data_IF_012469252600
#
_entry.id   IF_012469252600
#
_cell.length_a   1.000
_cell.length_b   1.000
_cell.length_c   1.000
_cell.angle_alpha   90.00
_cell.angle_beta   90.00
_cell.angle_gamma   90.00
#
_symmetry.space_group_name_H-M   'P 1'
#
loop_
_entity.id
_entity.type
_entity.pdbx_description
1 polymer ?
#
# COMPACT_ATOMS: atom_id res chain seq x y z
N UNK A 1 21.00 -21.13 -7.98
CA UNK A 1 21.38 -21.04 -7.12
C UNK A 1 22.76 -21.32 -6.02
N UNK A 2 23.91 -20.41 -5.58
CA UNK A 2 25.21 -20.86 -5.18
C UNK A 2 24.67 -21.65 -4.34
N UNK A 3 25.49 -22.91 -4.05
CA UNK A 3 26.31 -24.37 -3.17
C UNK A 3 26.94 -23.48 -2.07
N UNK A 4 26.75 -23.39 -0.99
CA UNK A 4 27.01 -23.07 0.58
C UNK A 4 28.17 -24.80 0.04
N UNK A 5 29.28 -23.81 0.30
CA UNK A 5 30.58 -24.70 0.63
C UNK A 5 30.75 -24.98 2.13
N UNK A 6 29.89 -26.20 2.36
CA UNK A 6 29.95 -26.87 3.56
C UNK A 6 31.71 -27.40 3.96
N UNK A 7 31.89 -26.56 4.92
CA UNK A 7 33.40 -26.75 5.95
C UNK A 7 33.25 -28.10 6.03
N UNK A 8 34.63 -28.83 5.54
CA UNK A 8 35.15 -30.10 5.62
C UNK A 8 34.62 -30.52 7.50
N UNK A 9 33.22 -31.33 8.04
CA UNK A 9 33.45 -31.83 8.85
C UNK A 9 34.14 -32.05 10.06
N UNK A 10 34.49 -30.72 10.90
CA UNK A 10 34.87 -30.80 11.74
C UNK A 10 34.78 -32.07 12.90
N UNK A 11 35.38 -32.92 12.94
CA UNK A 11 35.62 -34.13 13.66
C UNK A 11 36.45 -34.33 14.86
N UNK A 12 36.00 -34.55 15.83
CA UNK A 12 37.35 -34.64 17.37
C UNK A 12 37.30 -36.13 16.93
N UNK A 13 38.66 -36.40 17.79
CA UNK A 13 38.82 -37.63 18.03
C UNK A 13 37.76 -38.32 19.37
N UNK A 14 37.45 -39.65 18.93
CA UNK A 14 36.30 -40.21 20.29
C UNK A 14 37.46 -40.05 21.33
N UNK A 15 36.97 -39.99 22.38
CA UNK A 15 37.65 -39.61 23.69
C UNK A 15 38.26 -38.49 23.99
N UNK A 16 38.19 -37.27 23.43
CA UNK A 16 38.99 -36.50 23.13
C UNK A 16 38.90 -35.40 24.65
N UNK A 17 37.38 -34.97 25.20
CA UNK A 17 37.41 -34.03 26.43
C UNK A 17 37.59 -35.20 27.66
N UNK A 18 37.09 -36.34 27.40
CA UNK A 18 37.15 -38.06 28.26
C UNK A 18 38.47 -37.78 29.01
N UNK A 19 39.84 -37.27 28.23
CA UNK A 19 41.19 -37.78 28.18
C UNK A 19 41.87 -36.46 28.75
N UNK A 20 41.13 -35.50 28.18
CA UNK A 20 41.83 -33.71 28.11
C UNK A 20 42.71 -33.69 29.65
N UNK A 21 41.62 -33.93 30.69
CA UNK A 21 42.21 -33.50 31.92
C UNK A 21 43.29 -34.26 32.83
N UNK A 22 43.27 -35.13 32.54
CA UNK A 22 44.72 -36.50 32.38
C UNK A 22 45.69 -36.06 31.26
N UNK A 23 45.15 -35.75 30.63
CA UNK A 23 46.70 -35.50 29.38
C UNK A 23 46.72 -33.97 29.91
N UNK A 24 46.28 -32.81 30.35
CA UNK A 24 46.34 -32.10 30.76
C UNK A 24 47.84 -31.35 31.60
N UNK A 25 47.21 -32.06 33.41
CA UNK A 25 47.49 -32.42 34.13
C UNK A 25 49.17 -33.25 33.73
N UNK A 26 49.25 -34.07 33.26
CA UNK A 26 50.39 -35.20 33.25
C UNK A 26 51.22 -33.85 32.36
N UNK A 27 50.83 -33.22 31.46
CA UNK A 27 51.75 -32.29 30.72
C UNK A 27 52.07 -31.22 31.68
N UNK A 28 51.48 -30.62 32.87
CA UNK A 28 51.61 -29.40 33.53
C UNK A 28 52.49 -29.94 34.42
N UNK A 29 52.73 -31.27 34.51
CA UNK A 29 53.34 -31.81 35.84
C UNK A 29 54.98 -32.43 35.01
N UNK A 30 54.97 -32.30 33.72
CA UNK A 30 56.34 -32.50 33.04
C UNK A 30 56.92 -31.04 33.18
N UNK A 31 57.96 -30.83 34.02
CA UNK A 31 58.99 -30.34 34.82
C UNK A 31 59.72 -29.39 33.16
N UNK A 32 59.64 -29.41 32.41
CA UNK A 32 60.07 -29.13 30.96
C UNK A 32 59.45 -27.48 30.84
N UNK A 33 58.63 -26.53 31.72
CA UNK A 33 58.22 -25.54 31.45
C UNK A 33 59.38 -24.11 31.43
N UNK A 34 59.31 -23.68 30.29
CA UNK A 34 60.80 -22.72 30.63
C UNK A 34 60.15 -21.95 31.62
N UNK A 35 61.00 -21.61 32.75
CA UNK A 35 61.11 -20.51 33.97
C UNK A 35 60.67 -19.16 33.21
N UNK A 36 61.48 -18.67 32.42
CA UNK A 36 61.30 -17.77 31.52
C UNK A 36 60.07 -17.11 30.95
N UNK A 37 59.38 -16.33 31.26
CA UNK A 37 58.24 -15.72 29.63
C UNK A 37 58.73 -16.13 28.70
N UNK A 38 58.15 -17.05 28.19
CA UNK A 38 58.43 -17.59 26.51
C UNK A 38 58.75 -16.78 25.51
N UNK A 39 57.83 -15.78 25.60
CA UNK A 39 57.98 -14.27 25.00
C UNK A 39 58.04 -12.92 25.46
N UNK A 40 59.03 -12.74 25.15
CA UNK A 40 59.17 -11.18 25.53
C UNK A 40 58.53 -10.43 24.23
N UNK A 41 57.91 -9.55 24.96
CA UNK A 41 57.15 -8.00 23.63
C UNK A 41 58.92 -7.30 23.81
N UNK A 42 58.83 -6.44 22.03
CA UNK A 42 59.73 -5.80 21.78
C UNK A 42 60.06 -4.73 22.56
N UNK A 43 60.96 -3.86 22.22
CA UNK A 43 61.39 -2.66 23.22
C UNK A 43 60.47 -1.51 22.93
N UNK A 44 59.94 -0.82 23.80
CA UNK A 44 58.83 0.23 23.97
C UNK A 44 57.56 -0.24 23.06
N UNK A 45 57.26 -1.39 23.32
CA UNK A 45 55.88 -1.96 22.76
C UNK A 45 54.91 -1.28 23.29
N UNK A 46 54.72 -0.91 24.43
CA UNK A 46 53.85 -0.39 25.07
C UNK A 46 53.71 1.20 25.43
N UNK A 47 54.91 1.71 25.15
CA UNK A 47 55.27 3.38 24.82
C UNK A 47 54.40 3.79 23.95
N UNK A 48 54.85 3.18 22.54
CA UNK A 48 53.92 3.24 21.30
C UNK A 48 52.87 2.19 20.92
N UNK A 49 52.34 1.87 21.99
CA UNK A 49 50.71 0.94 22.01
C UNK A 49 49.88 2.43 21.76
N UNK A 50 49.96 3.03 22.44
CA UNK A 50 48.48 4.70 22.65
C UNK A 50 48.64 4.95 20.93
N UNK A 51 49.77 5.58 20.30
CA UNK A 51 50.24 6.05 19.32
C UNK A 51 49.91 5.19 17.77
N UNK A 52 49.87 3.85 18.28
CA UNK A 52 49.04 2.76 17.51
C UNK A 52 48.05 2.59 17.13
N UNK A 53 47.63 2.55 18.19
CA UNK A 53 45.99 2.59 18.55
C UNK A 53 45.42 3.67 18.08
N UNK A 54 45.82 4.93 18.29
CA UNK A 54 44.94 6.09 17.61
C UNK A 54 45.18 6.31 16.31
N UNK A 55 46.34 5.74 15.81
CA UNK A 55 47.09 6.52 14.53
C UNK A 55 46.03 4.99 13.47
N UNK A 56 45.25 3.97 13.86
CA UNK A 56 44.68 2.86 13.43
C UNK A 56 43.32 3.64 13.30
N UNK A 57 42.93 3.75 14.62
CA UNK A 57 41.25 4.39 14.50
C UNK A 57 41.28 5.57 13.45
N UNK A 58 42.40 6.25 13.02
CA UNK A 58 42.51 7.58 12.82
C UNK A 58 42.51 7.24 10.90
N UNK A 59 43.50 6.29 10.90
CA UNK A 59 43.43 5.83 9.65
C UNK A 59 42.20 5.02 8.74
N UNK A 60 41.41 4.44 9.52
CA UNK A 60 40.02 4.20 9.77
C UNK A 60 39.11 5.09 8.93
N UNK A 61 39.37 6.38 9.01
CA UNK A 61 38.66 7.33 8.45
C UNK A 61 39.25 7.49 6.59
N UNK A 62 40.36 7.13 6.58
CA UNK A 62 40.40 6.71 4.74
C UNK A 62 39.45 6.17 4.10
N UNK A 63 38.39 6.69 3.93
CA UNK A 63 37.26 5.79 3.17
C UNK A 63 37.74 4.78 2.43
N UNK A 64 37.73 3.59 2.91
CA UNK A 64 37.44 2.21 2.12
C UNK A 64 37.16 2.79 0.55
N UNK A 65 37.40 2.51 -0.26
CA UNK A 65 36.58 2.32 -1.50
C UNK A 65 35.27 1.23 -1.53
N UNK A 66 34.57 1.66 -1.09
CA UNK A 66 33.33 1.53 -0.72
C UNK A 66 32.54 1.61 -2.50
N UNK A 67 31.78 0.88 -2.67
CA UNK A 67 31.20 1.22 -4.30
C UNK A 67 29.65 1.29 -3.64
N UNK A 68 29.22 2.22 -3.90
CA UNK A 68 27.45 2.53 -3.55
C UNK A 68 27.11 1.64 -4.51
N UNK A 69 26.22 0.85 -3.29
CA UNK A 69 25.75 -0.14 -3.74
C UNK A 69 24.49 0.01 -4.94
N UNK A 70 24.00 1.32 -4.95
CA UNK A 70 22.90 2.42 -5.70
C UNK A 70 23.06 3.36 -6.12
N UNK A 71 23.87 3.20 -6.98
CA UNK A 71 24.51 4.33 -8.15
C UNK A 71 23.20 5.63 -8.06
N UNK A 72 23.33 6.40 -7.57
CA UNK A 72 22.37 7.46 -8.07
C UNK A 72 21.29 7.95 -8.95
N UNK A 73 22.41 7.55 -10.09
CA UNK A 73 22.40 7.61 -11.59
C UNK A 73 21.19 6.79 -12.44
N UNK A 74 21.15 5.46 -11.49
CA UNK A 74 19.81 4.55 -11.60
C UNK A 74 18.42 5.07 -11.34
N UNK A 75 19.01 5.91 -10.32
CA UNK A 75 17.61 6.27 -9.55
C UNK A 75 16.16 6.92 -10.56
N UNK A 76 16.88 7.79 -11.08
CA UNK A 76 15.56 8.70 -12.04
C UNK A 76 15.55 7.84 -12.91
N UNK A 77 16.20 7.07 -13.53
CA UNK A 77 15.51 5.75 -15.19
C UNK A 77 14.63 4.90 -13.91
N UNK A 78 14.51 4.25 -12.90
CA UNK A 78 13.57 3.65 -11.85
C UNK A 78 12.27 4.26 -11.53
N UNK A 79 12.90 5.74 -11.65
CA UNK A 79 11.62 6.69 -11.41
C UNK A 79 10.79 6.57 -12.44
N UNK A 80 11.73 7.21 -13.11
CA UNK A 80 10.74 6.96 -14.87
C UNK A 80 9.84 6.12 -15.15
N UNK A 81 10.26 4.53 -14.65
CA UNK A 81 9.57 3.32 -15.65
C UNK A 81 8.34 3.10 -14.33
N UNK A 82 8.90 3.19 -13.14
CA UNK A 82 7.75 3.25 -11.68
C UNK A 82 6.69 4.26 -12.40
N UNK A 83 6.99 5.37 -12.56
CA UNK A 83 5.77 6.60 -13.04
C UNK A 83 5.49 6.14 -14.63
N UNK A 84 5.87 5.33 -15.27
CA UNK A 84 5.48 5.14 -16.48
C UNK A 84 4.40 4.03 -16.39
N UNK A 85 4.84 3.20 -15.60
CA UNK A 85 4.12 1.23 -15.00
C UNK A 85 2.55 2.33 -14.45
N UNK A 86 2.80 2.94 -13.32
CA UNK A 86 1.67 3.59 -12.60
C UNK A 86 0.53 3.76 -13.45
N UNK A 87 1.18 5.60 -14.55
CA UNK A 87 0.34 5.85 -15.36
C UNK A 87 -0.36 4.96 -16.24
N UNK A 88 0.04 3.96 -16.98
CA UNK A 88 0.13 3.11 -18.17
C UNK A 88 -1.09 2.24 -17.19
N UNK A 89 -1.23 1.46 -15.82
CA UNK A 89 -1.98 0.63 -14.71
C UNK A 89 -3.05 1.95 -14.54
N UNK A 90 -2.86 3.17 -14.63
CA UNK A 90 -4.41 3.92 -13.60
C UNK A 90 -5.06 4.50 -15.31
N UNK A 91 -4.38 4.20 -16.65
CA UNK A 91 -5.32 4.60 -17.82
C UNK A 91 -5.86 2.96 -18.11
N UNK A 92 -5.20 1.86 -17.66
CA UNK A 92 -5.55 0.96 -18.26
C UNK A 92 -7.26 0.69 -17.60
N UNK A 93 -6.54 0.88 -16.07
CA UNK A 93 -7.78 0.21 -14.79
C UNK A 93 -8.58 1.34 -14.56
N UNK A 94 -8.37 2.42 -15.34
CA UNK A 94 -9.51 3.26 -14.58
C UNK A 94 -10.89 2.53 -15.42
N UNK A 95 -12.39 1.65 -15.47
CA UNK A 95 -13.14 2.40 -15.50
C UNK A 95 -13.56 3.70 -16.01
N UNK A 96 -13.64 3.80 -16.99
CA UNK A 96 -13.93 5.30 -17.75
C UNK A 96 -15.43 5.07 -18.18
N UNK A 97 -16.24 4.50 -16.62
CA UNK A 97 -17.66 4.52 -16.95
C UNK A 97 -18.58 6.27 -17.35
N UNK A 98 -18.84 6.05 -18.72
CA UNK A 98 -19.29 7.19 -19.26
C UNK A 98 -20.50 7.70 -18.44
N UNK A 99 -20.77 7.10 -17.84
CA UNK A 99 -21.55 7.54 -16.97
C UNK A 99 -21.10 9.01 -15.82
N UNK A 100 -20.53 9.26 -15.84
CA UNK A 100 -20.22 10.97 -14.92
C UNK A 100 -20.57 12.01 -16.14
N UNK A 101 -20.55 11.94 -17.29
CA UNK A 101 -20.91 13.15 -18.38
C UNK A 101 -22.67 12.85 -18.03
N UNK A 102 -23.16 11.79 -17.98
CA UNK A 102 -24.43 11.60 -18.41
C UNK A 102 -25.50 12.57 -16.91
N UNK A 103 -24.64 12.17 -16.33
CA UNK A 103 -25.41 12.54 -14.45
C UNK A 103 -25.33 13.35 -14.00
N UNK A 104 -23.62 14.53 -14.96
CA UNK A 104 -23.95 15.78 -14.53
C UNK A 104 -24.77 16.70 -15.21
N UNK A 105 -24.71 15.82 -16.74
CA UNK A 105 -25.82 16.74 -17.42
C UNK A 105 -27.18 16.85 -16.88
N UNK A 106 -27.52 15.44 -16.42
CA UNK A 106 -28.97 15.30 -15.93
C UNK A 106 -28.98 16.37 -14.68
N UNK A 107 -28.26 16.38 -13.96
CA UNK A 107 -27.92 17.06 -12.78
C UNK A 107 -28.42 18.85 -12.86
N UNK A 108 -27.79 18.76 -13.74
CA UNK A 108 -27.56 20.39 -14.44
C UNK A 108 -28.91 20.86 -15.31
N UNK A 109 -30.27 19.47 -16.06
CA UNK A 109 -31.34 19.87 -15.99
C UNK A 109 -32.17 20.05 -15.12
N UNK A 110 -32.09 19.30 -14.01
CA UNK A 110 -33.16 18.99 -12.56
C UNK A 110 -32.37 20.38 -12.05
N UNK A 111 -31.55 20.99 -11.70
CA UNK A 111 -31.04 22.06 -10.92
C UNK A 111 -31.97 23.42 -11.84
N UNK A 112 -31.80 23.59 -13.31
CA UNK A 112 -32.63 24.39 -14.10
C UNK A 112 -34.19 24.50 -13.87
N UNK A 113 -34.42 23.32 -13.89
CA UNK A 113 -36.17 22.98 -13.55
C UNK A 113 -36.40 23.67 -12.18
N UNK A 114 -35.36 23.25 -11.09
CA UNK A 114 -35.88 23.41 -9.29
C UNK A 114 -35.73 25.57 -9.16
N UNK A 115 -34.53 25.33 -9.99
CA UNK A 115 -34.16 27.36 -10.15
C UNK A 115 -35.62 28.07 -10.38
N UNK A 116 -36.33 27.11 -11.10
CA UNK A 116 -38.18 28.14 -11.76
C UNK A 116 -37.59 28.63 -12.76
N UNK A 117 -36.39 28.12 -13.63
CA UNK A 117 -36.28 29.03 -15.13
C UNK A 117 -37.00 28.46 -16.29
N UNK A 118 -38.14 27.45 -15.40
CA UNK A 118 -38.77 26.62 -16.72
C UNK A 118 -40.18 27.77 -16.67
N UNK A 119 -40.86 28.24 -17.25
CA UNK A 119 -41.75 28.97 -17.76
C UNK A 119 -42.93 27.77 -18.48
N UNK A 120 -42.99 27.26 -17.96
CA UNK A 120 -43.85 26.44 -18.94
C UNK A 120 -45.45 26.24 -18.23
N UNK A 121 -46.33 26.33 -18.77
CA UNK A 121 -47.68 26.62 -18.16
C UNK A 121 -48.10 25.02 -18.46
N UNK A 122 -49.66 24.75 -18.36
CA UNK A 122 -50.18 23.31 -18.53
C UNK A 122 -50.74 23.31 -19.32
N UNK A 123 -51.29 24.54 -20.71
CA UNK A 123 -51.40 24.34 -21.97
C UNK A 123 -50.04 24.20 -22.82
N UNK A 124 -49.44 25.00 -22.71
CA UNK A 124 -48.03 24.53 -23.71
C UNK A 124 -47.16 23.06 -23.53
N UNK A 125 -47.98 22.56 -21.82
CA UNK A 125 -47.36 21.05 -21.95
C UNK A 125 -48.21 20.23 -22.48
N UNK A 126 -49.42 20.23 -22.44
CA UNK A 126 -50.53 19.77 -23.02
C UNK A 126 -50.23 19.48 -24.76
N UNK A 127 -49.62 20.49 -25.49
CA UNK A 127 -49.15 20.95 -26.65
C UNK A 127 -48.07 20.23 -27.69
N UNK A 128 -47.34 19.87 -25.97
CA UNK A 128 -46.11 18.58 -26.49
C UNK A 128 -46.10 17.66 -26.36
N UNK A 129 -47.22 17.08 -25.42
CA UNK A 129 -47.64 15.77 -25.05
C UNK A 129 -48.86 15.25 -25.94
N UNK A 130 -48.31 13.36 -26.62
CA UNK A 130 -49.78 13.31 -27.52
C UNK A 130 -50.35 12.15 -26.52
N UNK A 131 -51.02 11.28 -27.29
CA UNK A 131 -51.64 10.08 -26.72
C UNK A 131 -51.26 8.71 -26.66
N UNK A 132 -50.14 8.70 -27.52
CA UNK A 132 -48.72 7.28 -27.63
C UNK A 132 -48.16 8.09 -26.67
N UNK A 133 -47.76 9.04 -26.39
CA UNK A 133 -46.46 9.44 -25.01
C UNK A 133 -47.25 9.17 -23.85
N UNK A 134 -48.32 9.27 -23.79
CA UNK A 134 -49.16 9.25 -22.12
C UNK A 134 -49.39 7.53 -21.99
N UNK A 135 -49.39 6.88 -23.05
CA UNK A 135 -49.67 5.62 -22.76
C UNK A 135 -47.93 4.72 -22.82
N UNK A 136 -46.92 5.66 -23.35
CA UNK A 136 -45.51 5.06 -22.70
C UNK A 136 -45.06 5.41 -21.67
N UNK A 137 -46.08 6.21 -20.56
CA UNK A 137 -45.79 6.78 -19.29
C UNK A 137 -45.89 5.18 -18.53
N UNK A 138 -45.09 4.50 -18.42
CA UNK A 138 -45.26 3.64 -17.36
C UNK A 138 -45.50 3.93 -15.87
N UNK A 139 -47.05 4.20 -15.49
CA UNK A 139 -47.36 4.10 -13.74
C UNK A 139 -47.10 2.98 -13.10
N UNK A 140 -45.48 2.98 -12.71
CA UNK A 140 -45.77 1.44 -11.49
C UNK A 140 -46.58 1.72 -10.48
N UNK A 141 -47.71 1.31 -10.54
CA UNK A 141 -49.03 1.45 -9.50
C UNK A 141 -49.17 0.91 -8.66
N UNK A 142 -47.91 -0.08 -8.02
CA UNK A 142 -47.22 -0.37 -6.66
C UNK A 142 -46.44 0.40 -5.82
N UNK A 143 -46.22 1.76 -6.44
CA UNK A 143 -45.46 3.14 -5.76
C UNK A 143 -46.62 3.80 -4.97
N UNK A 144 -47.96 3.46 -4.67
CA UNK A 144 -48.48 4.85 -3.94
C UNK A 144 -49.42 3.44 -3.57
N UNK A 145 -49.46 3.72 -2.14
CA UNK A 145 -50.43 3.02 -1.53
C UNK A 145 -51.98 3.00 -1.43
N UNK A 146 -52.51 2.33 -1.83
CA UNK A 146 -54.50 2.30 -1.55
C UNK A 146 -54.76 3.04 -1.04
N UNK A 147 -54.57 3.15 0.61
CA UNK A 147 -54.63 4.48 1.52
C UNK A 147 -54.37 5.80 1.26
N UNK A 148 -53.50 5.48 0.41
CA UNK A 148 -52.55 7.26 0.54
C UNK A 148 -53.59 8.11 -0.77
N UNK A 149 -53.53 6.70 -1.67
CA UNK A 149 -54.63 7.33 -3.11
C UNK A 149 -56.06 7.69 -2.70
N UNK A 150 -56.88 6.55 -2.03
CA UNK A 150 -58.13 7.13 -1.19
C UNK A 150 -58.06 8.24 -0.46
N UNK A 151 -56.96 9.05 0.40
CA UNK A 151 -57.03 10.18 1.46
C UNK A 151 -56.94 11.42 0.25
N UNK A 152 -56.01 10.81 -0.78
CA UNK A 152 -55.78 12.01 -1.55
C UNK A 152 -57.08 12.09 -2.66
N UNK A 153 -57.68 11.46 -2.46
CA UNK A 153 -59.17 11.82 -3.13
C UNK A 153 -60.08 12.21 -2.86
N UNK A 154 -60.25 12.09 -1.69
CA UNK A 154 -61.25 12.36 -0.31
C UNK A 154 -60.86 13.88 -0.21
N UNK A 155 -59.58 14.01 0.12
CA UNK A 155 -59.08 15.65 0.00
C UNK A 155 -59.54 16.37 -0.69
N UNK A 156 -59.22 16.24 -1.87
CA UNK A 156 -59.05 17.03 -3.33
C UNK A 156 -60.55 16.67 -3.95
N UNK A 157 -61.35 15.80 -3.62
CA UNK A 157 -62.98 15.63 -4.66
C UNK A 157 -63.50 16.30 -3.63
N UNK A 158 -64.57 17.31 -4.28
CA UNK A 158 -65.39 17.99 -4.13
C UNK A 158 -66.75 17.07 -3.08
N UNK A 159 -67.38 17.44 -2.12
CA UNK A 159 -68.47 16.72 -1.41
C UNK A 159 -69.59 16.46 -2.36
N UNK A 160 -69.88 17.28 -3.13
CA UNK A 160 -70.39 16.94 -4.52
C UNK A 160 -70.51 16.00 -5.24
N UNK A 161 -69.50 15.70 -5.59
CA UNK A 161 -69.20 14.11 -6.20
C UNK A 161 -69.11 12.95 -5.59
N UNK A 162 -68.99 13.00 -4.67
CA UNK A 162 -69.40 11.59 -4.01
C UNK A 162 -70.66 11.38 -3.65
N UNK A 163 -71.91 12.62 -3.58
CA UNK A 163 -72.78 12.29 -3.45
C UNK A 163 -73.75 11.93 -4.45
N UNK A 164 -73.23 12.37 -5.69
CA UNK A 164 -73.86 12.11 -6.68
C UNK A 164 -73.86 10.35 -7.48
N UNK A 165 -72.69 9.61 -7.36
CA UNK A 165 -72.52 8.36 -7.69
C UNK A 165 -72.84 7.47 -6.93
N UNK A 166 -74.15 7.74 -6.17
CA UNK A 166 -74.70 6.55 -5.28
C UNK A 166 -75.96 6.03 -5.75
#
# INVERSE_FOLDING_TARGET
MKKEENIPDFRIPEGYFETFEERLFSKISEENFPKSAGFKVPDSYFDNLDARVLKTMNASEKSQKVISLFPKKYFGYAAAIAACLILGFTIFNTDTSKSTLDTLQLAAIDNYIEEGNLNLDLYDLTSFIDDEDIKAVNFETSQFSDQALENYILENMDEETLINEQ
#
